data_IF_979418292593
#
_entry.id   IF_979418292593
#
_cell.length_a   1.000
_cell.length_b   1.000
_cell.length_c   1.000
_cell.angle_alpha   90.00
_cell.angle_beta   90.00
_cell.angle_gamma   90.00
#
_symmetry.space_group_name_H-M   'P 1'
#
loop_
_entity.id
_entity.type
_entity.pdbx_description
1 polymer ?
#
# COMPACT_ATOMS: atom_id res chain seq x y z
N UNK A 1 1.99 -25.18 -3.51
CA UNK A 1 2.14 -23.83 -2.75
C UNK A 1 1.32 -23.16 -2.82
N UNK A 2 0.77 -22.45 -1.53
CA UNK A 2 -0.68 -21.66 -1.74
C UNK A 2 -0.12 -20.24 -2.57
N UNK A 3 -1.31 -19.60 -3.23
CA UNK A 3 -0.91 -18.04 -4.02
C UNK A 3 -2.02 -17.37 -3.01
N UNK A 4 -1.19 -16.99 -2.46
CA UNK A 4 -1.10 -15.92 -1.54
C UNK A 4 -1.95 -14.61 -2.06
N UNK A 5 -1.68 -14.01 -2.82
CA UNK A 5 -1.82 -12.80 -4.35
C UNK A 5 -2.99 -13.25 -5.17
N UNK A 6 -4.01 -12.86 -5.16
CA UNK A 6 -5.40 -13.31 -5.64
C UNK A 6 -5.94 -11.95 -6.59
N UNK A 7 -6.12 -11.86 -7.74
CA UNK A 7 -6.52 -10.76 -8.70
C UNK A 7 -8.25 -10.68 -8.50
N UNK A 8 -8.39 -9.59 -7.82
CA UNK A 8 -9.66 -9.40 -7.52
C UNK A 8 -10.09 -7.82 -8.40
N UNK A 9 -11.13 -7.75 -8.72
CA UNK A 9 -11.79 -6.21 -8.98
C UNK A 9 -11.16 -4.87 -8.57
N UNK A 10 -10.70 -4.95 -7.83
CA UNK A 10 -10.04 -4.01 -6.65
C UNK A 10 -8.46 -3.79 -6.92
N UNK A 11 -8.17 -4.99 -7.68
CA UNK A 11 -6.56 -4.93 -7.81
C UNK A 11 -6.27 -6.42 -7.31
N UNK A 12 -4.80 -6.05 -6.86
CA UNK A 12 -4.19 -7.33 -6.34
C UNK A 12 -4.03 -7.37 -4.48
N UNK A 13 -4.61 -8.63 -4.35
CA UNK A 13 -5.10 -8.98 -2.99
C UNK A 13 -4.61 -10.23 -2.27
N UNK A 14 -3.83 -9.96 -1.12
CA UNK A 14 -3.44 -11.05 -0.21
C UNK A 14 -3.94 -11.46 0.60
N UNK A 15 -4.47 -12.61 0.66
CA UNK A 15 -5.52 -13.22 0.97
C UNK A 15 -5.45 -13.30 2.34
N UNK A 16 -3.99 -14.42 2.94
CA UNK A 16 -4.14 -14.54 4.17
C UNK A 16 -3.86 -12.92 4.93
N UNK A 17 -3.46 -11.73 4.56
CA UNK A 17 -2.92 -10.80 5.22
C UNK A 17 -4.45 -10.27 5.37
N UNK A 18 -5.07 -10.14 4.16
CA UNK A 18 -6.64 -9.19 3.99
C UNK A 18 -6.37 -7.82 3.61
N UNK A 19 -5.64 -7.77 2.76
CA UNK A 19 -4.75 -6.38 1.84
C UNK A 19 -4.86 -6.25 0.67
N UNK A 20 -5.18 -5.38 -0.03
CA UNK A 20 -4.78 -5.31 -1.41
C UNK A 20 -3.55 -3.99 -1.48
N UNK A 21 -2.62 -4.48 -2.80
CA UNK A 21 -1.59 -3.65 -2.82
C UNK A 21 -1.94 -2.80 -4.21
N UNK A 22 -1.72 -1.70 -4.39
CA UNK A 22 -2.19 -0.55 -4.75
C UNK A 22 -3.48 -0.98 -5.51
N UNK A 23 -4.59 -0.53 -4.91
CA UNK A 23 -5.90 -0.83 -5.29
C UNK A 23 -6.51 0.23 -6.15
N UNK A 24 -7.03 -0.38 -7.31
CA UNK A 24 -8.13 0.42 -8.25
C UNK A 24 -9.34 1.05 -7.78
N UNK A 25 -9.49 0.55 -7.20
CA UNK A 25 -10.66 0.93 -6.15
C UNK A 25 -11.02 1.14 -4.61
N UNK A 26 -11.39 2.16 -3.60
CA UNK A 26 -11.52 1.82 -2.32
C UNK A 26 -11.38 0.86 -1.99
N UNK A 27 -10.50 0.31 -0.86
CA UNK A 27 -10.58 -0.59 -0.18
C UNK A 27 -10.57 -0.74 1.30
N UNK A 28 -10.75 -1.56 2.52
CA UNK A 28 -10.16 -1.84 3.43
C UNK A 28 -8.86 -0.99 3.99
N UNK A 29 -8.60 -2.10 3.47
CA UNK A 29 -6.72 -2.17 3.59
C UNK A 29 -6.03 -1.85 2.31
N UNK A 30 -5.29 -1.30 2.51
CA UNK A 30 -4.15 -1.10 1.11
C UNK A 30 -2.93 -0.69 1.27
N UNK A 31 -1.88 -1.43 0.99
CA UNK A 31 -0.17 -1.23 0.90
C UNK A 31 -0.09 -0.68 -0.41
N UNK A 32 0.98 0.74 -0.76
CA UNK A 32 0.71 1.67 -1.09
C UNK A 32 2.05 1.82 -2.05
N UNK A 33 2.69 1.33 -3.02
CA UNK A 33 4.31 1.08 -3.57
C UNK A 33 4.63 2.21 -4.04
N UNK A 34 3.92 3.24 -4.33
CA UNK A 34 4.67 4.77 -5.27
C UNK A 34 3.58 5.40 -5.67
N UNK A 35 3.60 6.87 -5.10
CA UNK A 35 2.87 7.87 -5.71
C UNK A 35 2.27 8.24 -6.75
N UNK A 36 2.72 8.07 -8.23
CA UNK A 36 1.50 7.73 -8.86
C UNK A 36 0.33 7.28 -8.78
N UNK A 37 -0.52 8.42 -9.74
CA UNK A 37 -2.21 8.11 -9.54
C UNK A 37 -2.52 7.27 -9.58
N UNK A 38 -2.40 6.05 -10.63
CA UNK A 38 -2.44 4.89 -10.87
C UNK A 38 -2.46 3.63 -9.99
N UNK A 39 -1.68 4.18 -9.20
CA UNK A 39 -0.94 3.08 -8.31
C UNK A 39 -1.48 3.80 -6.95
N UNK A 40 -1.39 4.83 -6.28
CA UNK A 40 -1.95 5.41 -5.48
C UNK A 40 -3.35 6.24 -5.20
N UNK A 41 -4.11 5.79 -5.29
CA UNK A 41 -5.03 6.41 -5.38
C UNK A 41 -6.08 6.61 -3.84
N UNK A 42 -7.20 7.64 -3.99
CA UNK A 42 -7.85 8.33 -2.14
C UNK A 42 -8.72 6.93 -2.31
N UNK A 43 -9.40 7.66 -1.14
CA UNK A 43 -10.39 6.99 -0.46
C UNK A 43 -10.42 5.50 0.21
N UNK A 44 -9.32 5.09 0.53
CA UNK A 44 -8.92 3.78 0.70
C UNK A 44 -9.10 4.06 2.07
N UNK A 45 -9.68 2.93 2.79
CA UNK A 45 -10.08 3.35 4.49
C UNK A 45 -8.79 3.22 5.25
N UNK A 46 -7.73 2.54 4.98
CA UNK A 46 -6.43 2.24 6.00
C UNK A 46 -5.33 1.75 4.72
N UNK A 47 -4.32 3.13 5.13
CA UNK A 47 -3.38 2.64 3.87
C UNK A 47 -1.92 2.80 4.74
N UNK A 48 -1.16 1.40 4.22
CA UNK A 48 0.60 1.61 4.20
C UNK A 48 1.42 1.87 3.36
N UNK A 49 2.39 2.76 3.63
CA UNK A 49 3.01 3.13 2.93
C UNK A 49 4.30 4.00 3.66
N UNK A 50 5.38 4.39 2.29
CA UNK A 50 6.33 5.05 2.74
C UNK A 50 6.14 6.83 2.98
N UNK A 51 6.76 7.03 4.18
CA UNK A 51 6.47 8.39 4.19
C UNK A 51 6.45 9.95 3.26
N UNK A 52 7.23 9.40 2.22
CA UNK A 52 7.30 10.21 1.01
C UNK A 52 5.90 9.89 0.30
N UNK A 53 5.54 8.98 0.13
CA UNK A 53 4.71 8.41 -0.82
C UNK A 53 3.12 8.99 0.04
N UNK A 54 2.96 8.63 1.52
CA UNK A 54 2.02 9.48 2.01
C UNK A 54 1.93 10.28 2.19
N UNK A 55 3.16 11.76 2.22
CA UNK A 55 3.01 12.74 1.70
C UNK A 55 2.76 13.14 0.63
N UNK A 56 3.02 12.51 -0.71
CA UNK A 56 2.26 13.35 -1.75
C UNK A 56 1.05 13.13 -1.87
N UNK A 57 0.23 12.05 -1.46
CA UNK A 57 -0.94 11.40 -1.53
C UNK A 57 -1.67 12.65 -0.90
N UNK A 58 -1.38 13.14 0.50
CA UNK A 58 -1.95 13.96 1.38
C UNK A 58 -1.87 15.33 0.45
N UNK A 59 -0.87 15.61 -0.11
CA UNK A 59 -0.77 16.66 -1.07
C UNK A 59 -2.03 16.47 -2.13
N UNK A 60 -2.21 16.05 -2.47
CA UNK A 60 -2.85 14.97 -3.66
C UNK A 60 -4.10 15.55 -3.77
N UNK A 61 -4.82 14.63 -2.54
CA UNK A 61 -6.29 14.53 -2.59
C UNK A 61 -6.65 15.23 -0.77
N UNK A 62 -5.78 15.66 -0.28
CA UNK A 62 -6.00 16.35 0.87
C UNK A 62 -6.67 15.15 2.08
N UNK A 63 -7.64 15.61 2.35
CA UNK A 63 -8.71 14.73 3.26
C UNK A 63 -8.82 13.52 2.60
N UNK A 64 -8.87 13.11 1.55
CA UNK A 64 -9.74 12.30 0.88
C UNK A 64 -8.83 11.08 0.40
N UNK A 65 -7.59 11.33 0.41
CA UNK A 65 -6.33 10.22 0.64
C UNK A 65 -6.68 9.08 1.42
N UNK A 66 -6.93 9.03 1.89
CA UNK A 66 -7.45 7.48 3.40
C UNK A 66 -8.34 8.06 4.58
N UNK A 67 -8.81 7.29 5.23
CA UNK A 67 -8.91 7.57 6.44
C UNK A 67 -8.37 7.49 8.06
N UNK A 68 -7.70 6.26 7.56
CA UNK A 68 -6.36 6.05 8.35
C UNK A 68 -5.22 5.83 7.90
N UNK A 69 -3.73 6.11 8.25
CA UNK A 69 -2.64 5.85 7.76
C UNK A 69 -1.55 5.36 8.62
N UNK A 70 -0.96 3.96 8.37
CA UNK A 70 0.21 4.02 8.87
C UNK A 70 1.67 3.77 8.17
N UNK A 71 2.60 4.33 8.55
CA UNK A 71 4.01 5.34 7.64
C UNK A 71 4.89 3.62 7.70
N UNK A 72 5.14 3.27 6.79
CA UNK A 72 6.69 2.53 7.46
C UNK A 72 7.66 2.55 6.46
N UNK A 73 8.91 2.44 7.25
CA UNK A 73 10.45 2.51 6.76
C UNK A 73 11.18 1.73 5.75
N UNK A 74 11.90 1.66 4.72
CA UNK A 74 12.58 0.99 4.10
C UNK A 74 12.79 -0.12 5.21
N UNK A 75 12.92 -1.58 5.09
CA UNK A 75 13.96 -2.13 5.54
C UNK A 75 12.93 -2.66 7.35
N UNK A 76 12.04 -2.16 7.33
CA UNK A 76 11.04 -2.03 8.59
C UNK A 76 10.06 -3.36 8.18
N UNK A 77 10.12 -4.55 9.23
CA UNK A 77 9.08 -5.82 9.00
C UNK A 77 7.79 -5.57 9.59
N UNK A 78 6.57 -5.37 9.19
CA UNK A 78 5.39 -5.36 9.80
C UNK A 78 4.65 -6.54 9.76
N UNK A 79 4.16 -6.76 10.99
CA UNK A 79 2.57 -8.49 10.50
C UNK A 79 1.85 -7.66 10.62
N UNK A 80 1.30 -8.09 9.62
CA UNK A 80 -0.09 -7.64 9.04
C UNK A 80 -1.36 -8.99 8.74
N UNK A 81 -1.77 -9.30 9.80
CA UNK A 81 -2.59 -10.63 10.18
C UNK A 81 -1.64 -11.99 10.04
N UNK A 82 -0.22 -12.12 10.32
CA UNK A 82 0.69 -13.11 10.36
C UNK A 82 1.34 -13.23 8.98
N UNK A 83 1.40 -12.23 8.10
CA UNK A 83 2.04 -11.61 7.33
C UNK A 83 2.70 -10.78 7.16
N UNK A 84 4.44 -11.37 7.25
CA UNK A 84 5.31 -10.25 7.32
C UNK A 84 5.36 -9.49 6.27
N UNK A 85 5.21 -8.40 6.43
CA UNK A 85 5.21 -7.39 5.14
C UNK A 85 6.89 -6.23 5.24
N UNK A 86 7.73 -6.43 4.18
CA UNK A 86 8.82 -5.31 4.35
C UNK A 86 8.61 -4.80 3.14
N UNK A 87 8.77 -3.59 3.09
CA UNK A 87 9.08 -2.46 2.33
C UNK A 87 10.76 -2.18 1.54
N UNK A 88 11.30 -2.51 0.49
CA UNK A 88 12.75 -1.89 -0.23
C UNK A 88 12.22 -0.93 -1.03
N UNK A 89 13.66 -0.12 -1.55
CA UNK A 89 13.99 0.90 -1.98
C UNK A 89 13.69 0.63 -3.86
N UNK A 90 12.92 0.76 -4.00
CA UNK A 90 12.07 0.34 -5.72
C UNK A 90 13.33 1.70 -7.13
N UNK A 91 13.95 2.44 -6.74
CA UNK A 91 14.47 3.26 -7.01
C UNK A 91 13.52 4.15 -8.70
N UNK A 92 12.36 4.27 -8.35
CA UNK A 92 11.36 4.60 -9.53
C UNK A 92 11.36 6.13 -9.27
N UNK A 93 10.79 6.38 -7.86
CA UNK A 93 10.38 7.92 -7.90
C UNK A 93 10.64 7.97 -6.27
N UNK A 94 10.59 9.19 -5.63
CA UNK A 94 11.25 9.49 -4.57
C UNK A 94 10.16 8.41 -2.94
N UNK A 95 9.81 7.74 -2.42
CA UNK A 95 9.60 6.99 -1.59
C UNK A 95 8.99 5.73 -2.14
N UNK A 96 9.48 5.50 -3.68
CA UNK A 96 8.43 4.21 -4.05
C UNK A 96 9.50 2.94 -3.36
N UNK A 97 8.60 2.06 -3.14
CA UNK A 97 9.24 0.46 -2.75
C UNK A 97 8.47 -0.75 -3.90
N UNK A 98 9.26 -1.70 -3.56
CA UNK A 98 8.91 -3.06 -3.85
C UNK A 98 8.19 -3.97 -2.45
N UNK A 99 7.31 -4.68 -2.25
CA UNK A 99 6.86 -5.09 -1.31
C UNK A 99 7.12 -7.01 -1.00
N UNK A 100 7.78 -6.79 -0.24
CA UNK A 100 8.15 -8.34 0.37
C UNK A 100 7.20 -8.78 1.14
N UNK A 101 6.60 -9.56 0.89
CA UNK A 101 5.54 -10.62 1.59
C UNK A 101 6.18 -11.84 2.33
#
# INVERSE_FOLDING_TARGET
MKNWLIKKKSGLFCEPGNFYIDPIRPVDSALITHAHTDHARPNNKKILATKETINIMKIRYQDNYCKTKQQIKYGEKININGVHVKFVPAGHIIGSAQILL
#
